data_IF_953731411879
#
_entry.id   IF_953731411879
#
_cell.length_a   1.000
_cell.length_b   1.000
_cell.length_c   1.000
_cell.angle_alpha   90.00
_cell.angle_beta   90.00
_cell.angle_gamma   90.00
#
_symmetry.space_group_name_H-M   'P 1'
#
loop_
_entity.id
_entity.type
_entity.pdbx_description
1 polymer ?
#
# COMPACT_ATOMS: atom_id res chain seq x y z
N UNK A 1 2.19 3.59 13.58
CA UNK A 1 1.12 4.16 14.44
C UNK A 1 0.01 3.41 14.11
N UNK A 2 -0.84 3.57 15.60
CA UNK A 2 -2.22 2.62 15.72
C UNK A 2 -3.59 3.74 15.06
N UNK A 3 -4.32 3.40 14.81
CA UNK A 3 -5.50 4.53 14.59
C UNK A 3 -5.65 5.34 15.41
N UNK A 4 -6.06 6.32 14.78
CA UNK A 4 -6.45 7.97 15.51
C UNK A 4 -8.16 7.37 16.74
N UNK A 5 -8.77 6.76 16.10
CA UNK A 5 -10.16 6.34 16.85
C UNK A 5 -10.42 5.62 17.66
N UNK A 6 -11.19 5.42 18.85
CA UNK A 6 -11.58 4.36 19.76
C UNK A 6 -12.07 3.16 18.85
N UNK A 7 -11.41 1.85 19.33
CA UNK A 7 -12.36 0.57 18.12
C UNK A 7 -13.90 0.62 18.48
N UNK A 8 -14.44 0.68 17.93
CA UNK A 8 -16.09 0.64 17.50
C UNK A 8 -16.99 -0.73 18.94
N UNK A 9 -16.02 -2.00 18.86
CA UNK A 9 -16.41 -3.21 19.39
C UNK A 9 -16.11 -2.82 20.93
N UNK A 10 -15.42 -1.39 21.50
CA UNK A 10 -14.98 -1.45 22.58
C UNK A 10 -13.79 -1.66 23.36
N UNK A 11 -13.33 -1.89 24.40
CA UNK A 11 -11.95 -2.57 24.96
C UNK A 11 -11.02 -0.82 24.53
N UNK A 12 -9.75 -1.43 24.55
CA UNK A 12 -8.15 -0.78 24.58
C UNK A 12 -7.98 -0.43 23.01
N UNK A 13 -8.23 -1.07 21.77
CA UNK A 13 -8.13 -1.07 20.33
C UNK A 13 -8.69 0.13 19.92
N UNK A 14 -7.40 0.14 19.05
CA UNK A 14 -7.87 1.45 17.99
C UNK A 14 -8.36 1.30 16.44
N UNK A 15 -8.88 2.14 15.58
CA UNK A 15 -9.23 2.19 14.80
C UNK A 15 -9.01 3.55 13.79
N UNK A 16 -9.21 3.29 12.83
CA UNK A 16 -8.48 4.20 11.31
C UNK A 16 -10.09 4.80 11.20
N UNK A 17 -10.47 4.70 10.87
CA UNK A 17 -12.27 4.79 10.79
C UNK A 17 -13.42 3.67 11.43
N UNK A 18 -14.28 4.21 11.55
CA UNK A 18 -16.03 3.08 12.12
C UNK A 18 -15.97 2.17 11.27
N UNK A 19 -16.38 1.08 11.74
CA UNK A 19 -16.50 -0.25 10.69
C UNK A 19 -17.97 -0.09 10.98
N UNK A 20 -18.50 0.27 11.59
CA UNK A 20 -20.44 0.23 11.49
C UNK A 20 -20.59 0.97 10.40
N UNK A 21 -21.74 0.13 9.82
CA UNK A 21 -22.38 0.93 8.39
C UNK A 21 -21.05 0.77 7.59
N UNK A 22 -20.16 0.87 7.68
CA UNK A 22 -19.36 0.49 5.97
C UNK A 22 -19.72 -0.14 5.48
N UNK A 23 -19.44 0.56 3.76
CA UNK A 23 -20.16 -0.27 2.46
C UNK A 23 -19.04 0.04 1.68
N UNK A 24 -19.40 -0.78 0.42
CA UNK A 24 -18.69 -0.70 -0.84
C UNK A 24 -18.77 1.33 -1.20
N UNK A 25 -20.10 1.76 -1.06
CA UNK A 25 -20.09 3.47 -1.34
C UNK A 25 -19.53 4.27 -0.88
N UNK A 26 -19.80 4.03 0.55
CA UNK A 26 -18.60 4.82 1.86
C UNK A 26 -17.65 4.97 2.39
N UNK A 27 -17.03 3.33 1.89
CA UNK A 27 -15.58 3.44 2.57
C UNK A 27 -14.88 4.04 1.59
N UNK A 28 -14.80 4.73 0.46
CA UNK A 28 -13.33 5.85 -0.16
C UNK A 28 -13.58 6.82 1.19
N UNK A 29 -15.14 7.62 1.17
CA UNK A 29 -14.77 8.55 2.10
C UNK A 29 -14.40 8.53 3.35
N UNK A 30 -14.74 7.47 3.93
CA UNK A 30 -14.46 7.38 5.33
C UNK A 30 -12.95 7.14 5.49
N UNK A 31 -12.20 6.72 4.46
CA UNK A 31 -10.67 6.40 4.12
C UNK A 31 -10.14 7.72 4.30
N UNK A 32 -10.86 8.89 3.57
CA UNK A 32 -10.63 10.03 3.01
C UNK A 32 -10.24 11.04 4.21
N UNK A 33 -11.54 10.81 4.85
CA UNK A 33 -11.45 11.81 6.19
C UNK A 33 -10.47 11.26 7.04
N UNK A 34 -10.13 10.10 7.47
CA UNK A 34 -8.98 9.21 7.97
C UNK A 34 -7.34 9.77 8.04
N UNK A 35 -7.26 10.02 6.29
CA UNK A 35 -6.05 10.50 5.81
C UNK A 35 -5.30 11.31 6.61
N UNK A 36 -5.63 12.75 6.83
CA UNK A 36 -4.98 13.53 7.07
C UNK A 36 -4.07 13.12 8.23
N UNK A 37 -4.51 13.17 9.52
CA UNK A 37 -3.89 12.57 10.30
C UNK A 37 -2.75 11.73 10.17
N UNK A 38 -2.53 10.70 9.21
CA UNK A 38 -1.89 9.58 9.12
C UNK A 38 -0.36 10.31 8.24
N UNK A 39 -0.99 11.19 7.17
CA UNK A 39 -0.15 11.81 6.18
C UNK A 39 0.50 12.84 6.90
N UNK A 40 0.41 13.56 8.50
CA UNK A 40 0.99 14.65 9.16
C UNK A 40 1.78 13.87 10.27
N UNK A 41 1.52 12.19 10.53
CA UNK A 41 2.41 11.33 11.14
C UNK A 41 3.51 11.13 10.69
N UNK A 42 3.45 10.50 9.13
CA UNK A 42 4.22 10.08 8.24
C UNK A 42 5.65 11.26 7.91
N UNK A 43 5.32 12.58 7.31
CA UNK A 43 5.79 13.58 6.72
C UNK A 43 6.48 14.08 8.66
N UNK A 44 5.96 13.78 9.89
CA UNK A 44 6.67 14.23 10.98
C UNK A 44 7.49 13.44 11.21
N UNK A 45 7.14 11.79 10.89
CA UNK A 45 8.21 11.16 11.52
C UNK A 45 9.53 10.85 10.55
N UNK A 46 9.40 11.27 8.78
CA UNK A 46 10.75 11.78 7.63
C UNK A 46 11.41 12.73 8.63
N UNK A 47 10.54 13.50 8.77
CA UNK A 47 11.57 15.10 9.25
C UNK A 47 12.13 14.92 10.42
N UNK A 48 11.71 14.42 11.40
CA UNK A 48 11.92 13.74 12.76
C UNK A 48 13.63 13.19 12.72
N UNK A 49 13.64 12.43 11.72
CA UNK A 49 14.70 10.98 11.41
C UNK A 49 15.38 11.31 10.28
N UNK A 50 14.90 12.47 9.55
CA UNK A 50 15.80 13.00 8.34
C UNK A 50 16.05 11.84 7.13
N UNK A 51 14.47 10.96 7.43
CA UNK A 51 14.35 10.00 6.45
C UNK A 51 13.74 11.00 5.08
N UNK A 52 14.51 10.31 3.40
CA UNK A 52 13.45 10.65 1.87
C UNK A 52 12.81 9.43 2.06
N UNK A 53 11.86 9.49 1.34
CA UNK A 53 10.57 8.94 0.50
C UNK A 53 11.01 7.23 0.34
N UNK A 54 12.06 7.00 -0.55
CA UNK A 54 13.12 6.14 -0.53
C UNK A 54 13.65 5.43 1.01
N UNK A 55 13.18 5.54 1.51
CA UNK A 55 14.15 5.24 2.87
C UNK A 55 12.68 4.88 3.96
N UNK A 56 12.03 5.13 3.59
CA UNK A 56 9.82 4.86 3.70
C UNK A 56 9.58 3.50 3.74
N UNK A 57 9.14 2.55 4.42
CA UNK A 57 8.23 1.77 4.58
C UNK A 57 7.17 1.75 5.11
N UNK A 58 6.15 1.58 4.73
CA UNK A 58 4.54 1.99 5.40
C UNK A 58 4.59 0.45 5.13
N UNK A 59 4.33 -0.26 6.44
CA UNK A 59 3.70 -1.43 6.70
C UNK A 59 2.07 -1.68 7.28
N UNK A 60 1.27 -2.26 7.02
CA UNK A 60 -0.31 -1.78 7.80
C UNK A 60 -0.79 -3.49 7.80
N UNK A 61 -1.56 -3.93 8.77
CA UNK A 61 -2.59 -5.08 8.57
C UNK A 61 -4.24 -4.53 8.50
N UNK A 62 -4.61 -5.00 7.76
CA UNK A 62 -6.44 -4.79 7.63
C UNK A 62 -6.55 -2.97 7.19
N UNK A 63 -7.36 -2.26 8.31
CA UNK A 63 -7.23 -0.97 7.93
C UNK A 63 -6.10 -0.31 7.79
N UNK A 64 -5.28 -0.76 8.23
CA UNK A 64 -3.73 -0.47 8.59
C UNK A 64 -3.25 -0.61 7.05
N UNK A 65 -3.04 -1.76 6.51
CA UNK A 65 -3.17 -1.63 4.83
C UNK A 65 -3.61 -0.89 4.19
N UNK A 66 -5.12 -0.85 3.82
CA UNK A 66 -6.18 0.09 3.48
C UNK A 66 -5.20 1.43 3.48
N UNK A 67 -5.26 2.30 4.68
CA UNK A 67 -4.63 3.23 5.41
C UNK A 67 -3.38 3.35 4.20
N UNK A 68 -2.53 2.51 4.48
CA UNK A 68 -1.25 2.84 3.64
C UNK A 68 -1.15 2.61 1.93
N UNK A 69 -1.90 2.02 1.49
CA UNK A 69 -2.19 1.72 0.34
C UNK A 69 -2.70 3.64 -0.46
N UNK A 70 -3.94 3.68 0.35
CA UNK A 70 -4.47 5.07 -0.06
C UNK A 70 -3.65 5.98 0.58
N UNK A 71 -2.99 6.44 1.40
CA UNK A 71 -1.87 7.01 1.13
C UNK A 71 -1.16 6.95 0.25
N UNK A 72 -0.32 6.38 -0.33
CA UNK A 72 0.81 6.75 -1.20
C UNK A 72 -0.32 6.65 -2.81
N UNK A 73 -1.36 6.19 -2.76
CA UNK A 73 -2.17 6.44 -3.97
C UNK A 73 -3.07 8.68 -3.79
N UNK A 74 -2.81 8.90 -3.00
CA UNK A 74 -3.29 10.04 -2.79
C UNK A 74 -2.05 10.86 -2.91
N UNK A 75 -1.07 10.38 -2.07
CA UNK A 75 0.36 11.43 -2.65
C UNK A 75 1.76 10.32 -2.60
N UNK A 76 1.38 10.03 -4.38
CA UNK A 76 2.29 9.41 -4.79
C UNK A 76 4.04 9.88 -4.26
N UNK A 77 4.92 9.19 -3.87
CA UNK A 77 6.55 10.00 -3.34
C UNK A 77 6.36 9.86 -1.92
N UNK A 78 5.09 9.61 -1.20
CA UNK A 78 4.94 9.66 0.44
C UNK A 78 6.33 8.69 0.76
N UNK A 79 6.14 7.27 0.16
CA UNK A 79 7.06 6.25 0.99
C UNK A 79 7.72 5.30 -0.27
N UNK A 80 8.49 5.01 -0.17
CA UNK A 80 9.24 3.85 -1.43
C UNK A 80 8.66 2.65 -1.39
N UNK A 81 7.81 2.26 -0.43
CA UNK A 81 7.47 0.90 -0.44
C UNK A 81 6.28 0.97 0.38
N UNK A 82 5.40 0.03 -0.07
CA UNK A 82 4.38 -0.20 1.08
C UNK A 82 3.88 -1.70 1.37
N UNK A 83 3.55 -2.10 2.26
CA UNK A 83 3.70 -3.98 2.78
C UNK A 83 2.59 -3.53 3.77
N UNK A 84 1.09 -4.20 2.34
CA UNK A 84 0.32 -4.66 2.99
C UNK A 84 -0.54 -5.84 3.44
N UNK A 85 -0.94 -6.22 4.30
CA UNK A 85 -1.34 -7.35 4.82
C UNK A 85 -2.88 -7.64 5.33
N UNK A 86 -3.18 -8.36 4.62
CA UNK A 86 -4.67 -8.67 4.29
C UNK A 86 -5.54 -7.81 4.11
N UNK A 87 -4.94 -6.85 3.59
CA UNK A 87 -5.99 -5.28 3.21
C UNK A 87 -6.42 -5.07 1.40
N UNK A 88 -7.28 -4.10 1.21
CA UNK A 88 -7.54 -3.56 0.06
C UNK A 88 -7.33 -2.15 -0.48
N UNK A 89 -8.05 -1.86 -1.56
CA UNK A 89 -7.95 -0.49 -1.99
C UNK A 89 -9.00 -0.42 -1.50
N UNK A 90 -9.96 0.99 -0.94
CA UNK A 90 -11.19 1.77 -0.66
C UNK A 90 -11.88 1.72 -1.59
N UNK A 91 -11.07 1.93 -3.36
CA UNK A 91 -11.89 1.61 -4.53
C UNK A 91 -10.22 1.65 -5.11
N UNK A 92 -10.67 1.26 -6.71
CA UNK A 92 -9.56 0.26 -7.22
C UNK A 92 -8.54 1.74 -7.72
N UNK A 93 -7.37 1.62 -7.70
CA UNK A 93 -6.47 2.70 -8.43
C UNK A 93 -7.05 3.23 -9.97
N UNK A 94 -7.33 4.18 -10.29
CA UNK A 94 -7.04 4.93 -11.55
C UNK A 94 -6.13 4.94 -12.34
N UNK A 95 -4.39 5.17 -11.39
CA UNK A 95 -3.29 5.20 -11.71
C UNK A 95 -2.45 4.51 -10.97
N UNK A 96 -1.16 3.89 -11.02
CA UNK A 96 -0.37 2.88 -10.45
C UNK A 96 0.44 4.39 -9.45
N UNK A 97 1.30 4.22 -8.15
CA UNK A 97 2.23 5.08 -7.78
C UNK A 97 3.49 4.71 -8.35
N UNK A 98 3.69 5.49 -9.12
CA UNK A 98 5.40 5.80 -9.54
C UNK A 98 6.41 5.68 -8.80
N UNK A 99 6.01 5.71 -7.87
CA UNK A 99 7.64 5.78 -7.09
C UNK A 99 7.42 4.84 -5.54
N UNK A 100 6.58 4.48 -5.54
CA UNK A 100 5.89 3.20 -4.63
C UNK A 100 6.01 1.58 -5.21
N UNK A 101 6.86 1.41 -4.34
CA UNK A 101 6.62 -0.53 -4.52
C UNK A 101 5.75 -1.06 -3.92
N UNK A 102 4.60 -1.68 -4.27
CA UNK A 102 3.79 -2.30 -3.53
C UNK A 102 4.12 -3.94 -3.01
N UNK A 103 4.05 -4.74 -1.89
CA UNK A 103 3.94 -6.12 -1.49
C UNK A 103 2.13 -6.12 -0.78
N UNK A 104 2.05 -6.91 -1.45
CA UNK A 104 0.31 -7.18 -1.14
C UNK A 104 0.41 -8.74 -0.68
N UNK A 105 -0.11 -8.62 0.66
CA UNK A 105 0.53 -9.82 0.84
C UNK A 105 -1.54 -10.58 2.05
N UNK A 106 -1.70 -12.05 1.95
CA UNK A 106 -2.52 -11.98 2.29
C UNK A 106 -3.36 -13.42 2.56
N UNK A 107 -4.23 -13.75 3.05
CA UNK A 107 -4.55 -15.65 3.70
C UNK A 107 -5.19 -15.46 2.53
N UNK A 108 -5.40 -17.09 1.94
CA UNK A 108 -6.73 -17.53 1.00
C UNK A 108 -7.65 -17.79 1.67
N UNK A 109 -7.63 -18.09 2.92
CA UNK A 109 -9.21 -17.98 3.93
C UNK A 109 -9.89 -17.21 4.69
N UNK A 110 -8.95 -15.94 4.52
CA UNK A 110 -9.80 -14.71 5.13
C UNK A 110 -10.92 -14.54 5.06
N UNK A 111 -11.49 -14.32 5.77
CA UNK A 111 -13.14 -14.47 5.80
C UNK A 111 -13.40 -13.21 6.18
N UNK A 112 -12.73 -11.93 6.72
CA UNK A 112 -13.08 -10.72 7.16
C UNK A 112 -12.98 -9.62 5.80
N UNK A 113 -11.49 -9.90 4.95
CA UNK A 113 -11.00 -9.39 3.61
C UNK A 113 -10.66 -10.24 2.71
N UNK A 114 -12.13 -10.41 1.78
CA UNK A 114 -11.93 -11.53 0.51
C UNK A 114 -10.78 -11.66 0.08
N UNK A 115 -9.89 -12.91 0.02
CA UNK A 115 -8.35 -12.51 -1.56
C UNK A 115 -8.91 -12.23 -2.56
N UNK A 116 -9.81 -12.37 -3.49
CA UNK A 116 -10.63 -11.57 -4.17
C UNK A 116 -10.57 -9.96 -4.66
N UNK A 117 -10.15 -9.61 -3.52
CA UNK A 117 -10.28 -7.97 -3.61
C UNK A 117 -8.81 -7.54 -3.59
N UNK A 118 -7.50 -8.77 -2.69
CA UNK A 118 -5.98 -8.03 -3.13
C UNK A 118 -5.68 -8.59 -4.82
N UNK A 119 -6.89 -9.71 -4.90
CA UNK A 119 -6.26 -9.98 -6.62
C UNK A 119 -6.94 -9.36 -7.64
N UNK A 120 -7.91 -8.77 -7.54
CA UNK A 120 -8.91 -7.43 -7.80
C UNK A 120 -7.59 -6.26 -8.14
N UNK A 121 -7.01 -6.16 -7.02
CA UNK A 121 -5.92 -4.75 -6.91
C UNK A 121 -4.96 -5.71 -7.85
N UNK A 122 -4.71 -6.31 -7.56
CA UNK A 122 -3.24 -6.96 -8.25
C UNK A 122 -3.28 -6.75 -10.04
N UNK A 123 -4.32 -7.50 -10.53
CA UNK A 123 -5.21 -7.02 -12.05
C UNK A 123 -5.20 -6.02 -11.69
N UNK A 124 -5.42 -4.94 -11.64
CA UNK A 124 -5.65 -3.42 -11.82
C UNK A 124 -3.91 -2.94 -11.71
N UNK A 125 -2.97 -2.80 -10.62
CA UNK A 125 -1.63 -2.64 -10.99
C UNK A 125 -1.13 -3.35 -12.12
N UNK A 126 -1.57 -4.25 -12.59
CA UNK A 126 -1.03 -4.65 -13.88
C UNK A 126 -0.98 -4.37 -15.13
N UNK A 127 -2.21 -4.13 -15.11
CA UNK A 127 -3.24 -3.23 -16.36
C UNK A 127 -2.90 -1.10 -16.40
N UNK A 128 -2.49 -1.13 -15.24
CA UNK A 128 -1.69 0.08 -15.10
C UNK A 128 -0.47 0.49 -15.25
N UNK A 129 0.53 -1.11 -15.32
CA UNK A 129 1.92 -0.98 -15.42
C UNK A 129 2.32 -0.68 -13.79
N UNK A 130 1.76 -0.81 -12.74
CA UNK A 130 2.36 -0.64 -11.21
C UNK A 130 3.50 -1.48 -11.03
N UNK A 131 4.20 -0.94 -9.96
CA UNK A 131 5.57 -1.60 -9.32
C UNK A 131 4.77 -2.48 -8.16
N UNK A 132 4.15 -3.58 -8.51
CA UNK A 132 3.43 -4.60 -7.57
C UNK A 132 3.91 -5.83 -7.39
N UNK A 133 3.32 -6.40 -6.33
CA UNK A 133 4.08 -8.61 -6.15
C UNK A 133 2.68 -8.92 -5.15
N UNK A 134 2.52 -9.40 -5.30
CA UNK A 134 1.36 -10.58 -4.67
C UNK A 134 1.90 -11.79 -3.62
N UNK A 135 1.37 -12.07 -2.90
CA UNK A 135 2.20 -12.84 -2.14
C UNK A 135 0.35 -13.32 -1.03
N UNK A 136 0.19 -14.68 -1.59
CA UNK A 136 -1.53 -15.47 -0.83
C UNK A 136 -0.42 -16.91 -0.53
N UNK A 137 -1.08 -16.92 0.97
CA UNK A 137 -0.71 -18.03 1.49
C UNK A 137 -2.07 -18.96 1.67
N UNK A 138 -1.95 -20.39 1.19
CA UNK A 138 -2.81 -21.20 1.54
C UNK A 138 -2.99 -21.42 3.12
N UNK A 139 -4.34 -22.02 3.46
CA UNK A 139 -4.87 -22.12 4.67
C UNK A 139 -4.67 -21.08 6.14
N UNK A 140 -4.70 -19.72 5.31
CA UNK A 140 -3.98 -18.51 6.32
C UNK A 140 -5.70 -17.85 6.22
N UNK A 141 -6.16 -17.10 7.73
CA UNK A 141 -7.33 -16.53 7.73
C UNK A 141 -6.67 -14.81 7.84
N UNK A 142 -7.54 -14.35 8.74
CA UNK A 142 -6.98 -12.79 8.56
C UNK A 142 -6.30 -12.35 9.91
N UNK A 143 -4.96 -12.65 9.81
CA UNK A 143 -4.19 -12.64 10.65
C UNK A 143 -2.85 -12.45 9.80
N UNK A 144 -2.01 -11.82 10.84
CA UNK A 144 -0.30 -11.27 10.73
C UNK A 144 0.72 -12.86 10.96
N UNK A 145 -0.03 -13.67 10.02
CA UNK A 145 0.51 -15.23 9.58
C UNK A 145 2.08 -15.28 9.70
N UNK A 146 3.26 -16.15 10.32
CA UNK A 146 4.50 -16.00 10.22
C UNK A 146 5.16 -16.23 8.35
N UNK A 147 4.44 -16.65 7.85
CA UNK A 147 4.67 -17.33 6.65
C UNK A 147 4.62 -16.15 5.61
N UNK A 148 3.60 -15.32 5.93
CA UNK A 148 3.23 -13.74 5.31
C UNK A 148 4.34 -12.78 5.49
N UNK A 149 4.89 -12.93 7.04
CA UNK A 149 6.16 -11.58 7.45
C UNK A 149 7.36 -12.29 6.86
N UNK A 150 7.36 -13.75 7.14
CA UNK A 150 8.42 -14.21 6.37
C UNK A 150 8.90 -13.50 4.70
N UNK A 151 7.82 -13.76 4.36
CA UNK A 151 7.41 -13.27 2.87
C UNK A 151 7.75 -11.70 2.45
N UNK A 152 7.13 -10.82 3.61
CA UNK A 152 7.46 -9.73 3.29
C UNK A 152 9.04 -9.15 3.72
N UNK A 153 9.69 -9.91 4.05
CA UNK A 153 11.34 -9.66 4.76
C UNK A 153 11.94 -10.01 3.84
N UNK A 154 11.84 -11.24 2.87
CA UNK A 154 11.81 -11.55 1.34
C UNK A 154 12.10 -10.58 0.54
N UNK A 155 11.14 -10.57 0.60
CA UNK A 155 10.58 -9.03 -0.37
C UNK A 155 11.21 -7.23 -0.23
N UNK A 156 11.26 -6.86 1.23
CA UNK A 156 12.24 -6.10 1.35
C UNK A 156 13.87 -6.17 1.12
N UNK A 157 14.41 -7.45 0.98
CA UNK A 157 15.38 -8.02 0.96
C UNK A 157 16.13 -8.08 -0.99
N UNK A 158 14.88 -8.53 -1.52
CA UNK A 158 15.46 -9.11 -2.80
C UNK A 158 14.50 -8.08 -3.84
N UNK A 159 13.24 -7.84 -3.73
CA UNK A 159 12.96 -6.85 -4.66
C UNK A 159 13.68 -5.30 -5.11
N UNK A 160 14.33 -5.36 -6.32
CA UNK A 160 14.73 -4.37 -6.72
C UNK A 160 13.40 -3.37 -7.43
N UNK A 161 13.40 -2.67 -7.05
CA UNK A 161 11.71 -1.31 -7.66
C UNK A 161 11.75 -1.35 -9.02
N UNK A 162 11.01 -1.18 -9.72
CA UNK A 162 11.06 -1.51 -11.42
C UNK A 162 11.53 0.09 -11.70
N UNK A 163 11.20 1.08 -11.20
CA UNK A 163 12.02 2.53 -11.21
C UNK A 163 13.63 2.22 -11.64
N UNK A 164 14.01 1.46 -10.68
CA UNK A 164 15.33 1.56 -10.62
C UNK A 164 15.82 0.02 -11.81
N UNK A 165 15.59 -0.43 -12.10
CA UNK A 165 15.29 -1.14 -13.30
C UNK A 165 15.06 0.15 -14.59
N UNK A 166 14.52 0.46 -14.88
CA UNK A 166 14.00 1.26 -15.88
C UNK A 166 15.62 2.51 -16.39
N UNK A 167 15.60 2.83 -14.91
CA UNK A 167 16.98 3.82 -14.76
C UNK A 167 17.92 3.17 -14.94
N UNK A 168 18.56 1.78 -14.83
CA UNK A 168 19.34 0.93 -15.12
C UNK A 168 19.17 1.02 -16.45
N UNK A 169 18.62 0.85 -17.00
CA UNK A 169 18.26 0.71 -18.92
C UNK A 169 18.18 1.22 -19.75
N UNK A 170 18.30 2.90 -18.94
CA UNK A 170 17.74 4.32 -19.30
C UNK A 170 16.32 4.22 -20.08
N UNK A 171 15.58 3.76 -19.54
CA UNK A 171 14.01 3.70 -20.09
C UNK A 171 13.57 4.93 -20.10
N UNK A 172 13.84 5.90 -19.22
CA UNK A 172 13.80 6.82 -18.19
C UNK A 172 13.97 8.16 -18.58
N UNK A 173 15.09 7.99 -19.91
CA UNK A 173 15.67 9.05 -20.65
C UNK A 173 14.25 9.81 -21.53
N UNK A 174 13.57 10.59 -21.09
CA UNK A 174 12.58 11.68 -22.14
C UNK A 174 13.79 11.94 -23.51
N UNK A 175 13.11 11.86 -24.76
CA UNK A 175 14.60 12.12 -25.56
C UNK A 175 14.59 13.46 -25.39
N UNK A 176 16.07 14.03 -25.72
CA UNK A 176 16.15 15.72 -25.60
C UNK A 176 15.48 16.10 -26.70
N UNK A 177 14.45 17.10 -25.88
CA UNK A 177 13.89 17.96 -27.02
C UNK A 177 14.31 18.53 -28.62
N UNK A 178 14.25 17.70 -29.57
CA UNK A 178 15.22 18.48 -30.47
C UNK A 178 15.67 17.40 -31.78
N UNK A 179 16.35 16.32 -31.67
CA UNK A 179 15.97 15.60 -32.57
C UNK A 179 15.30 15.06 -33.44
N UNK A 180 14.97 16.00 -34.54
CA UNK A 180 14.59 15.65 -35.91
C UNK A 180 15.52 14.96 -36.63
N UNK A 181 15.63 13.87 -37.01
CA UNK A 181 16.07 13.13 -38.19
C UNK A 181 15.81 13.72 -39.50
N UNK A 182 16.36 14.22 -39.84
CA UNK A 182 17.00 14.56 -41.47
C UNK A 182 17.39 13.55 -42.48
#
# INVERSE_FOLDING_TARGET
PEGFEPFDGGGTGRQWFSVRGVSEDNRPERVAQAMPPLEAYVRQAQARFGLLQSDTALAGFSQGAIMALELVQAHDGMAGRVIAFSGRYAQLPKAAPQYTTLHLLHGADDPVMHVSHIQAAQARLDELHGDATIDIATHVGHELHPALIQRAIVRLQTCVPLRSWEAALGLNQTPPDGATLH
#
